data_IF_754860725645
#
_entry.id   IF_754860725645
#
_cell.length_a   1.000
_cell.length_b   1.000
_cell.length_c   1.000
_cell.angle_alpha   90.00
_cell.angle_beta   90.00
_cell.angle_gamma   90.00
#
_symmetry.space_group_name_H-M   'P 1'
#
loop_
_entity.id
_entity.type
_entity.pdbx_description
1 polymer ?
#
# COMPACT_ATOMS: atom_id res chain seq x y z
N UNK A 1 -52.13 -6.48 25.37
CA UNK A 1 -51.28 -5.22 25.41
C UNK A 1 -49.72 -5.62 25.96
N UNK A 2 -49.19 -6.20 26.97
CA UNK A 2 -48.29 -6.98 26.97
C UNK A 2 -47.07 -7.76 25.76
N UNK A 3 -48.38 -8.41 24.88
CA UNK A 3 -47.65 -9.35 23.86
C UNK A 3 -47.01 -8.46 23.27
N UNK A 4 -47.72 -6.77 22.42
CA UNK A 4 -47.61 -6.30 21.87
C UNK A 4 -46.13 -5.48 22.03
N UNK A 5 -45.85 -5.34 23.68
CA UNK A 5 -44.64 -4.49 24.00
C UNK A 5 -43.24 -5.28 23.62
N UNK A 6 -43.75 -7.14 23.71
CA UNK A 6 -42.65 -7.54 23.87
C UNK A 6 -42.33 -7.96 22.33
N UNK A 7 -43.12 -8.20 21.65
CA UNK A 7 -42.87 -8.22 19.92
C UNK A 7 -42.07 -7.16 19.80
N UNK A 8 -42.05 -6.02 19.78
CA UNK A 8 -41.73 -4.12 19.68
C UNK A 8 -40.39 -4.17 20.30
N UNK A 9 -39.79 -4.53 21.85
CA UNK A 9 -38.64 -5.05 22.18
C UNK A 9 -37.82 -5.84 21.38
N UNK A 10 -38.37 -7.23 20.97
CA UNK A 10 -37.60 -7.73 20.25
C UNK A 10 -36.87 -7.64 18.55
N UNK A 11 -38.26 -6.99 17.96
CA UNK A 11 -38.04 -6.34 16.90
C UNK A 11 -37.34 -5.00 16.83
N UNK A 12 -37.20 -4.08 18.18
CA UNK A 12 -36.09 -3.37 18.47
C UNK A 12 -34.87 -4.06 18.42
N UNK A 13 -34.70 -5.35 19.31
CA UNK A 13 -33.49 -5.52 20.00
C UNK A 13 -33.11 -6.62 18.05
N UNK A 14 -33.62 -6.70 17.64
CA UNK A 14 -32.99 -7.58 16.22
C UNK A 14 -32.66 -6.31 15.67
N UNK A 15 -33.18 -5.30 15.26
CA UNK A 15 -32.87 -4.48 14.45
C UNK A 15 -31.68 -3.30 14.69
N UNK A 16 -31.60 -3.45 16.55
CA UNK A 16 -30.44 -2.77 16.37
C UNK A 16 -28.73 -3.52 16.05
N UNK A 17 -29.14 -5.26 16.44
CA UNK A 17 -27.88 -5.95 16.34
C UNK A 17 -27.51 -5.88 14.34
N UNK A 18 -27.71 -5.10 13.90
CA UNK A 18 -27.07 -5.26 12.57
C UNK A 18 -25.51 -4.68 12.51
N UNK A 19 -24.98 -5.89 13.14
CA UNK A 19 -23.52 -5.46 13.06
C UNK A 19 -23.19 -5.55 11.78
N UNK A 20 -22.61 -3.61 11.56
CA UNK A 20 -22.33 -3.52 10.39
C UNK A 20 -20.81 -3.89 9.79
N UNK A 21 -21.15 -5.21 8.78
CA UNK A 21 -20.00 -5.75 8.38
C UNK A 21 -18.70 -4.28 8.19
N UNK A 22 -17.85 -4.24 8.69
CA UNK A 22 -16.58 -2.90 8.08
C UNK A 22 -16.03 -4.22 7.01
N UNK A 23 -16.80 -3.16 5.98
CA UNK A 23 -16.28 -3.57 4.46
C UNK A 23 -15.01 -2.62 4.75
N UNK A 24 -14.21 -3.10 3.57
CA UNK A 24 -12.52 -2.83 3.42
C UNK A 24 -12.73 -1.34 2.84
N UNK A 25 -12.41 -0.39 4.25
CA UNK A 25 -12.61 1.27 3.84
C UNK A 25 -11.39 1.24 2.67
N UNK A 26 -11.58 1.61 1.80
CA UNK A 26 -10.85 1.76 0.81
C UNK A 26 -10.60 3.34 0.48
N UNK A 27 -9.67 3.90 0.74
CA UNK A 27 -9.16 5.60 0.62
C UNK A 27 -8.79 5.70 -0.79
N UNK A 28 -9.82 5.95 -1.69
CA UNK A 28 -9.50 6.55 -2.70
C UNK A 28 -7.84 7.74 -2.62
N UNK A 29 -6.80 6.95 -3.66
CA UNK A 29 -5.45 7.94 -3.51
C UNK A 29 -6.54 9.84 -4.22
N UNK A 30 -5.97 10.22 -3.80
CA UNK A 30 -6.07 11.76 -3.67
C UNK A 30 -5.85 12.07 -5.40
N UNK A 31 -6.60 12.96 -5.94
CA UNK A 31 -6.42 13.23 -7.46
C UNK A 31 -5.46 14.03 -7.40
N UNK A 32 -4.30 13.24 -8.30
CA UNK A 32 -3.13 14.02 -8.93
C UNK A 32 -2.98 15.67 -9.43
N UNK A 33 -2.88 16.48 -8.35
CA UNK A 33 -2.16 17.64 -9.11
C UNK A 33 -2.07 17.80 -10.42
N UNK A 34 -2.47 18.77 -11.11
CA UNK A 34 -2.49 19.04 -12.58
C UNK A 34 -0.92 19.55 -12.67
N UNK A 35 -0.30 19.72 -11.88
CA UNK A 35 1.34 20.40 -12.07
C UNK A 35 2.31 19.33 -11.90
N UNK A 36 1.82 18.19 -11.86
CA UNK A 36 2.57 16.90 -11.43
C UNK A 36 3.16 16.57 -12.92
N UNK A 37 4.50 17.06 -13.66
CA UNK A 37 5.41 16.50 -14.29
C UNK A 37 4.73 14.44 -14.52
N UNK A 38 4.07 14.34 -15.49
CA UNK A 38 3.98 12.70 -15.12
C UNK A 38 5.26 11.93 -15.50
N UNK A 39 5.31 11.41 -14.21
CA UNK A 39 6.65 10.77 -14.20
C UNK A 39 6.61 9.64 -15.18
N UNK A 40 7.63 9.01 -16.40
CA UNK A 40 7.01 8.33 -17.36
C UNK A 40 7.54 6.55 -16.51
N UNK A 41 6.27 5.97 -16.49
CA UNK A 41 6.07 4.90 -15.34
C UNK A 41 6.96 3.91 -16.65
N UNK A 42 8.04 3.47 -15.70
CA UNK A 42 9.19 2.40 -16.58
C UNK A 42 8.14 0.97 -16.03
N UNK A 43 8.56 0.02 -16.80
CA UNK A 43 8.09 -1.04 -16.86
C UNK A 43 7.83 -1.56 -15.67
N UNK A 44 9.31 -1.49 -14.86
CA UNK A 44 9.79 -2.05 -13.79
C UNK A 44 9.02 -1.20 -12.68
N UNK A 45 8.12 -0.10 -12.61
CA UNK A 45 7.70 0.55 -11.61
C UNK A 45 6.50 -0.25 -11.20
N UNK A 46 5.91 -1.22 -11.87
CA UNK A 46 4.61 -1.93 -12.12
C UNK A 46 4.66 -3.34 -11.89
N UNK A 47 4.25 -3.21 -10.43
CA UNK A 47 3.65 -4.83 -10.12
C UNK A 47 2.40 -5.03 -10.80
N UNK A 48 2.58 -6.28 -12.04
CA UNK A 48 1.23 -6.53 -12.51
C UNK A 48 0.77 -7.80 -11.69
N UNK A 49 -0.22 -7.94 -10.86
CA UNK A 49 -1.68 -8.73 -10.59
C UNK A 49 -2.35 -9.15 -11.68
N UNK A 50 -2.80 -10.17 -12.24
CA UNK A 50 -4.02 -10.53 -12.58
C UNK A 50 -4.19 -11.53 -12.03
N UNK A 51 -5.84 -11.52 -12.10
CA UNK A 51 -6.82 -13.39 -11.67
C UNK A 51 -7.07 -13.09 -13.17
N UNK A 52 -7.51 -14.71 -13.50
CA UNK A 52 -8.45 -14.99 -14.49
C UNK A 52 -9.84 -15.46 -13.99
N UNK A 53 -10.85 -16.10 -15.14
CA UNK A 53 -12.35 -16.73 -15.41
C UNK A 53 -11.53 -18.21 -14.47
N UNK A 54 -10.65 -18.83 -14.33
CA UNK A 54 -10.15 -20.07 -13.64
C UNK A 54 -9.70 -19.75 -12.19
N UNK A 55 -9.97 -18.46 -12.19
CA UNK A 55 -9.15 -18.48 -10.51
C UNK A 55 -8.29 -18.74 -10.47
N UNK A 56 -6.87 -18.48 -11.54
CA UNK A 56 -5.78 -18.47 -11.58
C UNK A 56 -5.23 -16.81 -11.19
N UNK A 57 -4.25 -16.97 -10.69
CA UNK A 57 -3.42 -15.93 -10.04
C UNK A 57 -2.24 -15.57 -11.36
N UNK A 58 -2.03 -14.26 -11.94
CA UNK A 58 -1.01 -14.51 -12.64
C UNK A 58 0.11 -13.20 -12.33
N UNK A 59 1.46 -13.14 -11.92
CA UNK A 59 2.07 -12.36 -11.56
C UNK A 59 2.98 -11.66 -12.35
N UNK A 60 2.84 -10.71 -13.31
CA UNK A 60 4.20 -10.70 -14.22
C UNK A 60 4.49 -11.19 -15.32
N UNK A 61 3.59 -11.98 -15.55
CA UNK A 61 3.16 -13.19 -17.03
C UNK A 61 3.53 -14.56 -16.18
N UNK A 62 3.66 -14.75 -14.99
CA UNK A 62 4.23 -16.27 -14.26
C UNK A 62 2.51 -16.84 -13.86
N UNK A 63 2.47 -18.05 -13.70
CA UNK A 63 0.98 -18.04 -12.79
C UNK A 63 1.81 -18.21 -11.31
N UNK A 64 1.42 -17.90 -10.67
CA UNK A 64 1.74 -17.78 -9.10
C UNK A 64 0.55 -18.86 -8.05
N UNK A 65 1.14 -18.94 -7.00
CA UNK A 65 0.29 -19.78 -5.84
C UNK A 65 -0.02 -18.24 -5.08
N UNK A 66 -1.35 -18.23 -4.65
CA UNK A 66 -1.40 -16.94 -3.60
C UNK A 66 -0.64 -17.16 -2.65
N UNK A 67 -0.05 -17.92 -2.40
CA UNK A 67 0.44 -18.48 -0.72
C UNK A 67 2.14 -17.73 -1.04
N UNK A 68 2.42 -17.58 -2.24
CA UNK A 68 3.85 -17.07 -3.03
C UNK A 68 3.60 -15.12 -3.27
N UNK A 69 1.65 -14.67 -3.65
CA UNK A 69 1.97 -13.29 -3.38
C UNK A 69 2.78 -12.56 -2.66
N UNK A 70 2.30 -12.60 -1.15
CA UNK A 70 3.04 -11.76 -0.34
C UNK A 70 4.35 -11.26 -0.25
N UNK A 71 5.16 -12.87 -0.47
CA UNK A 71 6.39 -12.43 -0.62
C UNK A 71 6.69 -11.90 -1.72
N UNK A 72 6.62 -11.91 -2.74
CA UNK A 72 6.70 -11.26 -4.14
C UNK A 72 6.41 -9.94 -4.32
N UNK A 73 5.33 -9.92 -3.55
CA UNK A 73 4.79 -7.72 -3.21
C UNK A 73 5.59 -7.34 -2.41
N UNK A 74 6.19 -8.06 -1.40
CA UNK A 74 7.48 -7.56 -0.40
C UNK A 74 8.76 -7.25 -1.14
N UNK A 75 9.14 -8.19 -2.13
CA UNK A 75 10.39 -8.34 -2.31
C UNK A 75 10.42 -6.93 -3.58
N UNK A 76 8.96 -7.03 -4.27
CA UNK A 76 9.02 -5.73 -5.35
C UNK A 76 8.75 -4.25 -4.46
N UNK A 77 8.59 -4.20 -3.23
CA UNK A 77 8.51 -3.02 -2.21
C UNK A 77 9.57 -3.27 -1.67
N UNK A 78 10.40 -3.58 -1.26
CA UNK A 78 11.79 -3.25 -1.05
C UNK A 78 12.52 -2.92 -1.93
N UNK A 79 12.27 -3.07 -2.92
CA UNK A 79 13.07 -2.91 -3.96
C UNK A 79 14.43 -2.94 -4.27
N UNK A 80 15.11 -3.52 -3.72
CA UNK A 80 16.72 -3.62 -3.52
C UNK A 80 17.71 -3.72 -4.34
N UNK A 81 16.98 -4.81 -5.28
CA UNK A 81 17.37 -5.22 -6.82
C UNK A 81 18.56 -6.20 -6.35
N UNK A 82 18.52 -6.57 -4.70
CA UNK A 82 20.05 -7.33 -4.82
C UNK A 82 19.39 -8.40 -4.41
N UNK A 83 18.16 -9.00 -3.80
CA UNK A 83 17.61 -10.17 -3.54
C UNK A 83 18.01 -10.65 -2.08
N UNK A 84 18.40 -9.54 -1.02
CA UNK A 84 18.85 -9.12 0.40
C UNK A 84 17.83 -9.87 1.26
N UNK A 85 16.18 -9.53 0.77
CA UNK A 85 15.28 -10.35 1.89
C UNK A 85 15.30 -11.74 1.60
N UNK A 86 15.60 -12.13 0.48
CA UNK A 86 15.68 -13.57 0.24
C UNK A 86 17.45 -14.19 -0.31
N UNK A 87 18.35 -14.05 0.44
CA UNK A 87 19.13 -14.74 0.15
C UNK A 87 19.59 -16.19 -0.60
N UNK A 88 18.80 -17.01 -0.57
CA UNK A 88 18.12 -18.18 -1.01
C UNK A 88 17.63 -17.89 -2.38
N UNK A 89 17.58 -16.65 -2.98
CA UNK A 89 16.92 -16.85 -4.40
C UNK A 89 17.85 -15.04 -4.94
N UNK A 90 18.99 -15.34 -5.46
CA UNK A 90 19.76 -13.91 -5.41
C UNK A 90 19.38 -13.62 -6.72
N UNK A 91 18.80 -14.18 -7.55
CA UNK A 91 18.03 -14.25 -9.16
C UNK A 91 16.97 -14.82 -8.78
N UNK A 92 15.83 -14.45 -8.43
CA UNK A 92 14.81 -14.35 -9.40
C UNK A 92 14.33 -13.45 -10.27
N UNK A 93 14.36 -13.87 -12.03
CA UNK A 93 14.43 -13.82 -12.77
C UNK A 93 12.70 -14.40 -12.68
N UNK A 94 11.88 -13.59 -12.53
CA UNK A 94 10.18 -13.84 -12.32
C UNK A 94 10.35 -13.37 -14.21
N UNK A 95 10.24 -14.32 -14.72
CA UNK A 95 10.11 -14.52 -16.31
C UNK A 95 11.54 -13.98 -17.40
N UNK A 96 11.29 -14.46 -18.79
CA UNK A 96 12.67 -14.56 -19.36
C UNK A 96 12.97 -13.00 -19.52
N UNK A 97 12.45 -11.99 -19.20
CA UNK A 97 12.70 -10.23 -18.93
C UNK A 97 13.29 -9.95 -17.76
N UNK A 98 14.98 -9.78 -17.60
CA UNK A 98 15.32 -9.00 -16.43
C UNK A 98 13.75 -7.77 -15.63
N UNK A 99 13.49 -8.71 -14.68
CA UNK A 99 12.39 -7.86 -14.08
C UNK A 99 13.27 -6.71 -13.19
N UNK A 100 13.23 -5.45 -13.48
CA UNK A 100 13.34 -4.37 -13.16
C UNK A 100 12.98 -3.99 -11.83
N UNK A 101 12.70 -3.83 -10.92
CA UNK A 101 12.56 -3.77 -9.25
C UNK A 101 12.19 -2.11 -9.68
N UNK A 102 11.61 -1.22 -8.92
CA UNK A 102 11.82 0.12 -8.99
C UNK A 102 12.63 0.39 -8.06
N UNK A 103 13.93 1.61 -8.47
CA UNK A 103 15.06 1.76 -7.92
C UNK A 103 14.35 2.84 -6.51
N UNK A 104 14.60 2.77 -5.47
CA UNK A 104 14.36 3.25 -4.48
C UNK A 104 15.75 4.33 -4.19
N UNK A 105 14.69 5.76 -4.42
CA UNK A 105 15.89 7.41 -4.02
C UNK A 105 15.72 7.51 -2.87
N UNK A 106 16.77 8.13 -2.64
CA UNK A 106 17.36 8.50 -1.51
C UNK A 106 16.31 9.76 -1.18
N UNK A 107 16.01 9.73 0.31
CA UNK A 107 15.64 11.15 0.45
C UNK A 107 16.51 11.60 1.93
N UNK A 108 17.02 13.17 1.93
CA UNK A 108 18.13 13.35 1.98
C UNK A 108 17.81 14.91 2.76
N UNK A 109 17.89 14.95 4.04
CA UNK A 109 17.90 16.39 4.80
C UNK A 109 18.18 17.65 3.74
N UNK A 110 19.53 17.36 3.37
CA UNK A 110 20.31 18.78 2.42
C UNK A 110 19.17 19.23 1.52
N UNK A 111 19.02 18.21 0.80
CA UNK A 111 18.18 18.57 -0.47
C UNK A 111 16.77 19.01 0.05
N UNK A 112 16.09 18.45 1.16
CA UNK A 112 14.45 18.86 1.41
C UNK A 112 14.39 20.18 1.94
N UNK A 113 15.48 20.98 2.81
CA UNK A 113 15.33 21.98 2.93
C UNK A 113 15.73 22.93 2.45
N UNK A 114 16.22 23.15 0.95
CA UNK A 114 16.04 24.41 0.28
C UNK A 114 14.86 24.18 -0.51
N UNK A 115 14.41 23.07 -0.72
CA UNK A 115 13.07 22.68 -1.51
C UNK A 115 11.89 22.84 -0.88
N UNK A 116 11.79 22.74 0.58
CA UNK A 116 10.79 23.63 1.24
C UNK A 116 10.97 25.11 1.31
N UNK A 117 12.29 25.64 1.76
CA UNK A 117 11.67 27.20 1.27
C UNK A 117 11.96 27.82 0.04
N UNK A 118 11.94 27.04 -1.33
CA UNK A 118 11.57 27.31 -2.87
C UNK A 118 9.89 27.05 -2.98
N UNK A 119 9.47 26.24 -2.10
CA UNK A 119 7.79 26.01 -2.19
C UNK A 119 7.33 27.36 -1.64
N UNK A 120 8.01 27.18 -0.31
CA UNK A 120 7.44 28.64 0.81
C UNK A 120 7.18 29.64 0.04
N UNK A 121 8.47 30.08 -0.97
CA UNK A 121 8.29 31.05 -1.91
C UNK A 121 8.05 31.48 -2.88
N UNK A 122 7.40 30.24 -3.63
CA UNK A 122 6.56 30.55 -4.87
C UNK A 122 5.00 30.28 -4.16
N UNK A 123 5.03 30.25 -3.23
CA UNK A 123 3.39 30.31 -2.57
C UNK A 123 2.76 29.06 -2.83
N UNK A 124 3.23 27.33 -2.18
CA UNK A 124 3.04 26.59 -2.48
C UNK A 124 3.14 25.42 -1.25
N UNK A 125 1.77 26.30 -0.31
CA UNK A 125 2.23 25.67 1.17
C UNK A 125 1.48 24.12 1.20
N UNK A 126 0.99 23.64 0.51
CA UNK A 126 0.32 22.18 0.67
C UNK A 126 1.95 21.28 0.22
N UNK A 127 2.80 21.61 -0.76
CA UNK A 127 4.14 21.25 -1.62
C UNK A 127 4.99 21.40 -0.28
N UNK A 128 5.20 22.61 0.49
CA UNK A 128 5.74 23.04 1.48
C UNK A 128 5.58 21.72 2.73
N UNK A 129 4.10 21.45 2.99
CA UNK A 129 3.97 20.73 4.04
C UNK A 129 4.21 18.85 3.77
N UNK A 130 3.96 19.06 2.28
CA UNK A 130 4.78 17.35 2.41
C UNK A 130 6.36 17.28 2.42
N UNK A 131 7.27 18.35 2.17
CA UNK A 131 8.60 18.66 2.65
C UNK A 131 8.95 17.93 3.77
N UNK A 132 8.15 19.01 4.62
CA UNK A 132 8.34 18.82 5.94
C UNK A 132 7.44 17.66 6.76
N UNK A 133 6.53 16.81 6.43
CA UNK A 133 6.54 15.66 6.37
C UNK A 133 7.89 14.47 6.87
N UNK A 134 8.58 14.83 5.24
CA UNK A 134 9.73 14.15 4.94
C UNK A 134 10.82 14.53 5.94
N UNK A 135 10.78 15.76 6.38
CA UNK A 135 12.09 16.16 6.99
C UNK A 135 11.30 15.30 8.48
N UNK A 136 10.06 15.69 9.06
CA UNK A 136 9.87 15.28 10.49
C UNK A 136 10.23 13.53 10.04
N UNK A 137 9.79 12.78 9.05
CA UNK A 137 10.37 11.21 9.31
C UNK A 137 11.95 11.13 9.59
N UNK A 138 12.80 11.99 8.73
CA UNK A 138 14.22 12.05 8.93
C UNK A 138 14.63 11.84 10.47
N UNK A 139 14.04 12.82 11.16
CA UNK A 139 14.22 13.31 12.58
C UNK A 139 14.01 11.75 13.56
N UNK A 140 12.70 11.39 12.90
CA UNK A 140 12.16 10.16 13.65
C UNK A 140 12.72 9.19 13.50
N UNK A 141 13.59 9.10 12.13
CA UNK A 141 13.90 7.52 11.92
C UNK A 141 15.23 7.69 12.24
N UNK A 142 16.20 9.06 12.78
CA UNK A 142 17.36 9.67 13.31
C UNK A 142 18.70 9.65 12.13
N UNK A 143 17.92 9.67 10.36
CA UNK A 143 18.69 9.99 9.72
C UNK A 143 18.36 10.12 8.29
N UNK A 144 19.20 9.90 7.08
CA UNK A 144 18.25 9.64 5.75
C UNK A 144 17.97 8.48 5.59
N UNK A 145 16.52 8.50 4.63
CA UNK A 145 15.90 6.75 4.42
C UNK A 145 15.55 6.93 2.64
N UNK A 146 15.43 5.81 2.74
CA UNK A 146 15.02 5.66 1.00
C UNK A 146 13.70 5.33 0.64
N UNK A 147 12.78 5.90 0.08
CA UNK A 147 11.39 5.45 -0.43
C UNK A 147 11.19 5.10 -1.80
N UNK A 148 9.93 4.58 -2.17
CA UNK A 148 9.61 4.27 -3.20
C UNK A 148 9.42 5.78 -4.57
N UNK A 149 9.75 4.77 -5.77
CA UNK A 149 9.34 6.29 -6.47
C UNK A 149 8.07 6.66 -6.97
N UNK A 150 7.70 7.75 -6.88
CA UNK A 150 6.60 7.93 -7.33
C UNK A 150 5.45 6.91 -8.53
N UNK A 151 6.13 6.36 -9.00
CA UNK A 151 5.66 5.32 -10.62
C UNK A 151 5.35 4.40 -9.89
N UNK A 152 6.05 3.66 -8.59
CA UNK A 152 5.74 3.05 -7.90
C UNK A 152 4.63 1.94 -7.66
N UNK A 153 3.89 1.08 -8.43
CA UNK A 153 2.71 1.04 -7.59
C UNK A 153 2.59 -0.65 -8.04
N UNK A 154 1.36 -1.27 -6.98
CA UNK A 154 0.76 -2.89 -7.85
C UNK A 154 -0.57 -2.10 -8.46
N UNK A 155 -0.67 -3.26 -9.33
CA UNK A 155 -2.07 -3.54 -10.28
C UNK A 155 -2.16 -4.12 -10.24
N UNK A 156 -3.51 -4.13 -9.62
CA UNK A 156 -4.47 -5.36 -9.77
C UNK A 156 -5.61 -5.62 -10.43
N UNK A 157 -5.50 -6.21 -11.50
CA UNK A 157 -6.28 -6.29 -12.47
C UNK A 157 -7.16 -7.86 -12.81
N UNK A 158 -8.44 -7.57 -12.37
CA UNK A 158 -8.98 -9.12 -12.34
C UNK A 158 -10.11 -9.13 -13.51
N UNK A 159 -10.99 -10.59 -13.86
CA UNK A 159 -11.63 -10.71 -14.62
C UNK A 159 -12.80 -10.43 -14.07
N UNK A 160 -14.19 -10.46 -14.96
CA UNK A 160 -15.19 -10.58 -14.13
C UNK A 160 -15.56 -11.42 -14.31
N UNK A 161 -15.30 -12.30 -14.37
CA UNK A 161 -15.58 -14.22 -14.02
C UNK A 161 -14.62 -14.77 -12.53
N UNK A 162 -13.78 -13.87 -12.34
CA UNK A 162 -13.08 -14.34 -11.16
C UNK A 162 -14.03 -14.51 -10.24
N UNK A 163 -13.99 -15.66 -9.02
CA UNK A 163 -14.63 -15.40 -7.77
C UNK A 163 -14.20 -14.74 -6.29
N UNK A 164 -14.95 -13.89 -5.92
CA UNK A 164 -14.99 -13.09 -5.01
C UNK A 164 -14.12 -13.17 -4.19
N UNK A 165 -13.88 -14.79 -3.66
CA UNK A 165 -13.27 -15.91 -2.63
C UNK A 165 -11.78 -14.89 -2.86
N UNK A 166 -11.48 -15.27 -4.41
CA UNK A 166 -10.01 -15.26 -4.87
C UNK A 166 -9.73 -13.58 -4.63
N UNK A 167 -10.44 -12.92 -5.15
CA UNK A 167 -9.78 -11.63 -5.18
C UNK A 167 -9.92 -11.16 -3.35
N UNK A 168 -10.66 -11.63 -2.93
CA UNK A 168 -10.58 -10.86 -1.25
C UNK A 168 -9.02 -11.49 -0.48
N UNK A 169 -8.85 -13.09 -1.09
CA UNK A 169 -7.40 -13.80 -1.04
C UNK A 169 -6.49 -12.66 -1.34
N UNK A 170 -6.10 -12.63 -2.84
CA UNK A 170 -5.20 -11.75 -3.32
C UNK A 170 -5.12 -10.20 -2.59
N UNK A 171 -6.38 -9.35 -2.41
CA UNK A 171 -6.26 -8.10 -1.71
C UNK A 171 -5.63 -8.24 -0.10
N UNK A 172 -6.09 -8.98 0.97
CA UNK A 172 -5.60 -9.62 1.79
C UNK A 172 -4.28 -9.82 2.14
N UNK A 173 -3.26 -10.64 0.80
CA UNK A 173 -2.06 -10.88 0.42
C UNK A 173 -1.14 -9.70 0.37
N UNK A 174 -1.70 -9.15 -0.38
CA UNK A 174 -1.05 -7.76 -0.87
C UNK A 174 -1.32 -6.95 0.43
N UNK A 175 -1.55 -6.47 0.89
CA UNK A 175 -2.29 -5.75 2.14
C UNK A 175 -1.41 -6.29 3.32
N UNK A 176 -1.02 -7.41 3.49
CA UNK A 176 -0.31 -8.19 4.58
C UNK A 176 0.89 -7.96 4.43
N UNK A 177 1.76 -8.16 2.94
CA UNK A 177 2.58 -7.41 2.50
C UNK A 177 3.01 -6.24 2.79
N UNK A 178 2.45 -5.44 2.52
CA UNK A 178 2.56 -3.86 2.69
C UNK A 178 2.81 -3.68 4.59
N UNK A 179 1.45 -4.32 4.94
CA UNK A 179 1.75 -4.07 6.67
C UNK A 179 2.81 -4.63 7.25
N UNK A 180 3.24 -6.30 6.74
CA UNK A 180 4.24 -6.62 7.33
C UNK A 180 5.87 -5.57 7.44
N UNK A 181 5.73 -5.17 6.06
CA UNK A 181 6.78 -4.41 6.10
C UNK A 181 6.96 -2.94 7.07
N UNK A 182 5.53 -2.83 7.07
CA UNK A 182 5.55 -1.60 7.88
C UNK A 182 5.55 -1.57 9.44
N UNK A 183 5.52 -3.02 9.84
CA UNK A 183 5.90 -3.62 11.35
C UNK A 183 7.00 -3.81 11.20
N UNK A 184 7.94 -4.32 10.31
CA UNK A 184 9.20 -4.78 10.42
C UNK A 184 9.76 -3.12 10.61
N UNK A 185 9.47 -2.38 9.64
CA UNK A 185 10.28 -0.84 9.78
C UNK A 185 9.37 0.21 11.36
N UNK A 186 8.57 -0.50 11.91
CA UNK A 186 8.09 0.48 13.11
C UNK A 186 9.03 -0.22 14.12
N UNK A 187 9.01 -1.66 14.48
CA UNK A 187 9.63 -2.71 15.34
C UNK A 187 11.34 -1.76 15.54
N UNK A 188 11.73 -1.71 13.79
CA UNK A 188 13.37 -1.22 14.00
C UNK A 188 13.36 0.04 14.81
N UNK A 189 12.78 1.18 14.28
CA UNK A 189 13.17 2.48 14.47
C UNK A 189 11.92 2.76 16.34
N UNK A 190 10.83 2.11 16.45
CA UNK A 190 10.20 3.01 17.46
C UNK A 190 10.28 1.34 18.28
N UNK A 191 10.61 0.17 17.94
CA UNK A 191 10.54 -0.88 18.97
C UNK A 191 8.90 -1.34 19.77
N UNK A 192 7.91 -0.67 18.69
CA UNK A 192 6.87 -1.07 18.97
C UNK A 192 6.15 -1.13 17.05
N UNK A 193 5.34 -2.02 17.05
CA UNK A 193 4.49 -2.44 15.97
C UNK A 193 3.64 -1.66 15.58
N UNK A 194 3.51 -1.48 14.20
CA UNK A 194 2.83 -0.31 13.45
C UNK A 194 1.52 -0.58 13.92
N UNK A 195 0.95 -1.87 14.03
CA UNK A 195 -0.49 -1.91 14.43
C UNK A 195 -0.92 -1.48 15.76
N UNK A 196 -0.16 -1.70 16.61
CA UNK A 196 0.16 -1.09 18.39
C UNK A 196 0.08 0.39 18.23
N UNK A 197 0.68 1.31 17.26
CA UNK A 197 0.80 2.34 16.74
C UNK A 197 -0.52 3.11 16.76
N UNK A 198 -1.30 2.63 15.48
CA UNK A 198 -2.60 2.99 14.97
C UNK A 198 -3.87 2.14 15.91
N UNK A 199 -3.43 1.59 17.01
CA UNK A 199 -4.67 1.42 17.76
C UNK A 199 -4.11 2.64 19.10
N UNK A 200 -3.44 2.50 19.45
CA UNK A 200 -2.64 3.79 20.46
C UNK A 200 -3.95 5.08 19.82
N UNK A 201 -3.06 5.11 18.49
CA UNK A 201 -3.52 6.35 18.08
C UNK A 201 -5.33 6.42 17.88
N UNK A 202 -5.40 5.16 17.54
CA UNK A 202 -7.17 5.72 17.57
C UNK A 202 -7.66 5.86 18.77
N UNK A 203 -7.22 5.63 19.76
CA UNK A 203 -7.72 5.74 21.30
C UNK A 203 -7.42 7.49 21.86
N UNK A 204 -6.05 7.45 21.50
CA UNK A 204 -5.26 8.73 21.94
C UNK A 204 -5.68 9.86 21.08
N UNK A 205 -5.52 9.84 19.91
CA UNK A 205 -5.15 10.57 18.93
C UNK A 205 -3.85 11.51 18.79
N UNK A 206 -3.34 11.64 20.07
CA UNK A 206 -1.91 12.10 20.29
C UNK A 206 -1.23 12.65 18.57
N UNK A 207 -0.27 13.33 18.04
CA UNK A 207 0.47 14.05 16.95
C UNK A 207 1.08 13.57 16.78
N UNK A 208 2.22 12.91 17.57
CA UNK A 208 3.88 12.37 17.86
C UNK A 208 3.23 10.67 17.26
N UNK A 209 2.17 10.62 17.62
CA UNK A 209 2.10 8.92 17.03
C UNK A 209 1.02 8.67 15.67
N UNK A 210 0.76 10.03 15.27
CA UNK A 210 0.24 10.55 13.58
C UNK A 210 1.70 10.78 13.42
N UNK A 211 2.49 11.58 13.69
CA UNK A 211 3.85 11.49 12.82
C UNK A 211 4.68 10.39 12.86
N UNK A 212 4.45 9.49 13.46
CA UNK A 212 5.21 8.17 13.24
C UNK A 212 4.97 7.48 12.80
N UNK A 213 3.68 7.15 12.15
CA UNK A 213 2.59 5.94 11.42
C UNK A 213 2.81 6.27 9.86
N UNK A 214 2.92 8.19 9.77
CA UNK A 214 2.86 9.31 9.07
C UNK A 214 4.11 8.53 7.87
N UNK A 215 5.47 8.66 8.72
CA UNK A 215 6.95 8.84 8.49
C UNK A 215 7.16 6.87 8.11
N UNK A 216 5.98 5.80 8.61
CA UNK A 216 6.22 4.84 8.59
C UNK A 216 5.31 4.87 6.81
N UNK A 217 4.06 5.02 6.31
CA UNK A 217 3.67 5.04 5.25
C UNK A 217 4.64 5.92 4.44
N UNK A 218 5.18 6.65 4.29
CA UNK A 218 6.23 7.39 3.34
C UNK A 218 6.70 6.19 2.84
N UNK A 219 7.77 5.59 3.88
CA UNK A 219 8.59 4.83 2.97
C UNK A 219 8.00 3.69 2.71
N UNK A 220 6.86 3.04 3.08
CA UNK A 220 5.86 2.15 2.56
C UNK A 220 4.56 2.45 2.07
N UNK A 221 4.32 2.73 1.36
CA UNK A 221 2.84 3.82 0.79
C UNK A 221 2.02 2.58 0.24
N UNK A 222 0.86 2.50 0.56
CA UNK A 222 -0.33 1.26 0.15
C UNK A 222 -0.81 2.04 -1.38
N UNK A 223 0.13 1.40 -1.86
CA UNK A 223 -0.20 2.09 -4.04
C UNK A 223 -0.68 0.65 -4.50
N UNK A 224 -2.04 0.54 -3.94
CA UNK A 224 -2.17 -1.01 -5.10
C UNK A 224 -3.53 -0.18 -5.64
N UNK A 225 -3.47 -0.01 -7.32
CA UNK A 225 -4.15 0.52 -8.22
C UNK A 225 -5.43 -0.45 -8.58
N UNK A 226 -6.48 -0.47 -8.61
CA UNK A 226 -7.02 -1.25 -9.74
C UNK A 226 -7.68 -0.85 -11.02
N UNK A 227 -7.35 -2.16 -11.77
CA UNK A 227 -7.49 -1.52 -13.33
C UNK A 227 -8.83 -2.30 -13.59
N UNK A 228 -9.51 -1.61 -14.77
CA UNK A 228 -10.66 -2.06 -15.24
C UNK A 228 -10.61 -3.86 -15.39
N UNK A 229 -11.59 -4.51 -15.04
CA UNK A 229 -11.97 -5.92 -15.08
C UNK A 229 -11.90 -5.76 -16.66
N UNK A 230 -11.22 -6.97 -17.06
CA UNK A 230 -11.20 -7.57 -18.84
C UNK A 230 -12.45 -8.84 -18.45
N UNK A 231 -13.03 -8.13 -20.01
CA UNK A 231 -13.84 -9.52 -20.18
C UNK A 231 -13.04 -10.54 -20.93
N UNK A 232 -12.97 -11.33 -20.57
CA UNK A 232 -12.74 -13.33 -20.94
C UNK A 232 -12.60 -12.83 -22.55
N UNK A 233 -13.43 -12.34 -23.10
CA UNK A 233 -13.23 -12.29 -24.76
C UNK A 233 -12.50 -11.76 -25.46
N UNK A 234 -11.07 -11.07 -24.56
CA UNK A 234 -10.59 -10.21 -25.44
C UNK A 234 -9.45 -11.07 -25.00
N UNK A 235 -8.55 -11.78 -26.13
CA UNK A 235 -8.01 -12.65 -25.86
C UNK A 235 -6.61 -12.24 -25.17
N UNK A 236 -5.84 -13.53 -24.73
CA UNK A 236 -4.60 -13.26 -24.36
C UNK A 236 -3.84 -13.01 -25.69
N UNK A 237 -3.09 -12.19 -26.18
CA UNK A 237 -1.78 -12.10 -26.58
C UNK A 237 -0.95 -11.07 -25.78
#
# INVERSE_FOLDING_TARGET
>A
MADIAFLLLIFWLVTTTIDSDEGVKRQLPPPVPPDMEQQEVKDGDVYNVRTNFRDELLVEKEVMSISQLKDGAKDFLVATGTGLLHPERPNVTLGDDNMKYPERQWVRKSELIPLEQSYLAAGQPKAAERIREKLTAIELFGGDYKELPGSALISLQTDRSTSYDLYLQVQNELEAAVNELRDELSLSKFNESYAALEERYSRTKEASLLEKIKSIRLVYPQRISEAEPRDASQGYY
#
